data_IF_718325793686
#
_entry.id   IF_718325793686
#
_cell.length_a   1.000
_cell.length_b   1.000
_cell.length_c   1.000
_cell.angle_alpha   90.00
_cell.angle_beta   90.00
_cell.angle_gamma   90.00
#
_symmetry.space_group_name_H-M   'P 1'
#
loop_
_entity.id
_entity.type
_entity.pdbx_description
1 polymer ?
#
# COMPACT_ATOMS: atom_id res chain seq x y z
N UNK A 1 7.91 -27.93 -59.21
CA UNK A 1 6.98 -28.79 -58.11
C UNK A 1 8.14 -28.80 -56.74
N UNK A 2 9.77 -28.83 -57.74
CA UNK A 2 10.50 -29.16 -56.34
C UNK A 2 11.03 -28.01 -55.60
N UNK A 3 10.56 -26.74 -56.15
CA UNK A 3 10.63 -25.37 -55.48
C UNK A 3 10.07 -25.35 -53.73
N UNK A 4 8.34 -25.61 -54.19
CA UNK A 4 7.13 -25.97 -53.48
C UNK A 4 7.76 -26.83 -52.46
N UNK A 5 7.91 -27.99 -52.54
CA UNK A 5 8.56 -29.15 -51.57
C UNK A 5 9.64 -28.33 -50.82
N UNK A 6 10.67 -27.69 -51.16
CA UNK A 6 11.68 -26.69 -50.68
C UNK A 6 11.00 -25.86 -49.84
N UNK A 7 10.28 -25.45 -50.13
CA UNK A 7 9.96 -23.71 -49.27
C UNK A 7 8.86 -24.20 -48.42
N UNK A 8 7.82 -26.01 -48.49
CA UNK A 8 7.18 -26.20 -47.68
C UNK A 8 7.94 -27.06 -46.26
N UNK A 9 9.23 -27.18 -46.46
CA UNK A 9 10.00 -28.19 -45.70
C UNK A 9 10.56 -26.75 -44.45
N UNK A 10 11.24 -25.45 -45.25
CA UNK A 10 11.44 -24.60 -44.76
C UNK A 10 10.58 -23.56 -43.85
N UNK A 11 8.86 -24.07 -44.21
CA UNK A 11 8.00 -23.14 -43.68
C UNK A 11 7.86 -23.93 -42.15
N UNK A 12 7.39 -25.67 -42.25
CA UNK A 12 7.57 -25.93 -41.51
C UNK A 12 8.29 -26.15 -40.41
N UNK A 13 9.95 -26.48 -40.41
CA UNK A 13 10.61 -25.89 -40.03
C UNK A 13 10.91 -24.66 -38.67
N UNK A 14 10.39 -23.52 -39.46
CA UNK A 14 10.03 -22.13 -38.75
C UNK A 14 9.32 -22.24 -37.76
N UNK A 15 8.12 -22.79 -38.51
CA UNK A 15 7.04 -22.94 -37.72
C UNK A 15 7.19 -23.66 -36.23
N UNK A 16 8.11 -25.42 -36.46
CA UNK A 16 8.66 -25.91 -35.45
C UNK A 16 9.24 -24.55 -34.54
N UNK A 17 10.39 -24.15 -35.27
CA UNK A 17 11.41 -23.41 -34.03
C UNK A 17 10.37 -22.07 -33.49
N UNK A 18 9.24 -21.83 -33.99
CA UNK A 18 9.05 -20.68 -33.58
C UNK A 18 8.61 -20.88 -32.30
N UNK A 19 7.57 -22.32 -32.31
CA UNK A 19 6.65 -23.09 -31.39
C UNK A 19 7.96 -23.29 -30.48
N UNK A 20 9.28 -23.90 -30.85
CA UNK A 20 10.09 -24.12 -29.33
C UNK A 20 10.44 -22.71 -28.74
N UNK A 21 10.34 -21.78 -29.43
CA UNK A 21 11.27 -20.73 -29.04
C UNK A 21 9.75 -20.14 -27.52
N UNK A 22 8.76 -20.61 -28.47
CA UNK A 22 7.77 -19.61 -27.80
C UNK A 22 7.18 -20.39 -26.31
N UNK A 23 7.83 -21.99 -26.50
CA UNK A 23 7.28 -22.82 -25.27
C UNK A 23 8.46 -22.05 -24.15
N UNK A 24 9.76 -21.90 -24.50
CA UNK A 24 10.75 -21.58 -24.15
C UNK A 24 10.69 -20.69 -23.67
N UNK A 25 10.46 -19.02 -24.06
CA UNK A 25 9.74 -18.00 -23.50
C UNK A 25 8.66 -18.25 -22.16
N UNK A 26 7.36 -18.76 -22.79
CA UNK A 26 6.90 -19.17 -21.74
C UNK A 26 7.24 -20.06 -20.36
N UNK A 27 8.03 -20.61 -20.13
CA UNK A 27 8.72 -20.82 -19.28
C UNK A 27 9.41 -20.38 -18.78
N UNK A 28 10.31 -19.53 -19.18
CA UNK A 28 11.14 -18.59 -18.32
C UNK A 28 10.66 -17.84 -18.17
N UNK A 29 9.33 -17.06 -18.11
CA UNK A 29 8.51 -16.35 -17.42
C UNK A 29 7.77 -16.85 -16.57
N UNK A 30 7.74 -18.40 -16.47
CA UNK A 30 6.56 -18.38 -15.34
C UNK A 30 7.32 -18.60 -13.55
N UNK A 31 6.39 -17.85 -12.74
CA UNK A 31 6.57 -18.05 -11.34
C UNK A 31 6.33 -19.25 -10.71
N UNK A 32 6.60 -19.86 -9.71
CA UNK A 32 6.54 -21.04 -9.09
C UNK A 32 5.29 -20.80 -7.78
N UNK A 33 5.54 -19.77 -7.62
CA UNK A 33 4.59 -19.37 -6.12
C UNK A 33 4.33 -17.72 -6.15
N UNK A 34 2.51 -17.49 -5.88
CA UNK A 34 2.27 -16.63 -6.12
C UNK A 34 3.59 -15.56 -5.24
N UNK A 35 3.57 -14.16 -5.91
CA UNK A 35 4.24 -12.85 -5.12
C UNK A 35 3.44 -12.22 -4.92
N UNK A 36 3.59 -11.99 -3.49
CA UNK A 36 3.18 -10.53 -3.11
C UNK A 36 3.84 -8.99 -2.94
N UNK A 37 3.05 -8.50 -3.32
CA UNK A 37 3.30 -7.06 -3.19
C UNK A 37 3.42 -6.42 -2.12
N UNK A 38 4.80 -5.32 -2.11
CA UNK A 38 4.94 -4.79 -0.64
C UNK A 38 3.95 -4.00 -0.16
N UNK A 39 3.44 -3.30 0.85
CA UNK A 39 2.86 -2.02 1.33
C UNK A 39 3.64 -1.41 2.40
N UNK A 40 3.46 -0.54 2.10
CA UNK A 40 4.07 0.93 3.09
C UNK A 40 2.95 1.56 3.72
N UNK A 41 2.02 1.34 4.60
CA UNK A 41 0.51 2.07 4.73
C UNK A 41 1.14 2.31 6.37
N UNK A 42 0.24 3.24 6.33
CA UNK A 42 -0.57 3.59 7.99
C UNK A 42 -1.82 4.22 8.06
N UNK A 43 -2.73 3.05 8.74
CA UNK A 43 -3.79 3.25 8.65
C UNK A 43 -4.27 3.23 9.85
N UNK A 44 -5.77 3.73 9.75
CA UNK A 44 -6.40 3.95 11.14
C UNK A 44 -7.25 2.59 11.78
N UNK A 45 -7.68 2.64 12.84
CA UNK A 45 -8.51 1.81 13.25
C UNK A 45 -9.33 2.50 13.90
N UNK A 46 -10.63 2.28 14.14
CA UNK A 46 -11.72 3.01 15.00
C UNK A 46 -12.76 1.59 15.78
N UNK A 47 -12.67 2.28 17.32
CA UNK A 47 -13.80 1.60 18.16
C UNK A 47 -14.98 1.72 17.79
N UNK A 48 -15.86 0.98 16.96
CA UNK A 48 -17.35 0.90 16.80
C UNK A 48 -18.22 0.44 18.13
N UNK A 49 -19.12 0.81 18.30
CA UNK A 49 -20.42 0.27 19.80
C UNK A 49 -19.87 -0.92 19.89
N UNK A 50 -19.67 -2.62 19.64
CA UNK A 50 -19.18 -3.85 19.80
C UNK A 50 -17.82 -4.17 18.87
N UNK A 51 -17.61 -3.07 18.03
CA UNK A 51 -16.69 -3.70 16.98
C UNK A 51 -15.14 -3.15 16.57
N UNK A 52 -14.35 -3.26 16.14
CA UNK A 52 -13.17 -2.56 16.00
C UNK A 52 -13.33 -2.44 14.16
N UNK A 53 -12.73 -1.48 13.36
CA UNK A 53 -13.25 -1.70 12.28
C UNK A 53 -12.36 -0.91 11.57
N UNK A 54 -11.97 -0.79 10.09
CA UNK A 54 -10.46 -0.37 9.77
C UNK A 54 -11.34 1.55 9.29
N UNK A 55 -10.48 2.53 9.54
CA UNK A 55 -10.66 3.86 9.51
C UNK A 55 -11.15 3.85 7.63
N UNK A 56 -12.23 4.34 7.25
CA UNK A 56 -12.49 4.55 5.74
C UNK A 56 -12.44 3.22 4.66
N UNK A 57 -11.03 2.32 4.37
CA UNK A 57 -11.40 0.67 3.46
C UNK A 57 -10.72 0.56 4.00
N UNK A 58 -10.93 -1.53 3.42
CA UNK A 58 -10.30 -2.45 3.97
C UNK A 58 -8.98 -2.41 3.28
N UNK A 59 -8.04 -3.26 4.79
CA UNK A 59 -6.42 -3.42 4.13
C UNK A 59 -6.52 -4.34 2.75
N UNK A 60 -5.82 -3.43 1.45
CA UNK A 60 -5.82 -4.39 0.20
C UNK A 60 -4.37 -5.16 0.61
N UNK A 61 -4.25 -6.22 0.09
CA UNK A 61 -3.37 -7.05 -0.02
C UNK A 61 -3.26 -7.64 -1.50
N UNK A 62 -2.46 -7.19 -2.53
CA UNK A 62 -2.20 -7.65 -4.11
C UNK A 62 -0.85 -8.70 -4.17
N UNK A 63 -1.23 -10.19 -5.12
CA UNK A 63 -0.08 -10.47 -5.18
C UNK A 63 -0.43 -10.84 -6.76
N UNK A 64 0.57 -11.52 -7.52
CA UNK A 64 1.17 -11.46 -8.97
C UNK A 64 0.82 -13.17 -8.67
N UNK A 65 0.45 -14.11 -10.05
CA UNK A 65 0.36 -15.35 -10.26
C UNK A 65 0.57 -15.47 -12.00
N UNK A 66 0.41 -16.64 -12.18
CA UNK A 66 0.39 -16.93 -13.41
C UNK A 66 -0.78 -16.59 -13.96
N UNK A 67 -1.10 -16.54 -15.56
CA UNK A 67 -2.21 -15.85 -15.97
C UNK A 67 -3.22 -17.20 -15.61
N UNK A 68 -4.57 -17.45 -14.89
CA UNK A 68 -5.07 -18.61 -14.86
C UNK A 68 -5.39 -19.29 -14.03
N UNK A 69 -4.35 -18.66 -12.96
CA UNK A 69 -4.62 -19.49 -11.62
C UNK A 69 -6.00 -19.26 -11.11
N UNK A 70 -6.31 -20.28 -9.95
CA UNK A 70 -7.88 -19.98 -9.25
C UNK A 70 -7.56 -20.04 -7.97
N UNK A 71 -6.25 -19.89 -7.73
CA UNK A 71 -6.08 -20.11 -6.33
C UNK A 71 -6.09 -19.10 -5.39
N UNK A 72 -7.10 -18.77 -4.48
CA UNK A 72 -7.81 -17.54 -3.81
C UNK A 72 -7.35 -17.75 -2.49
N UNK A 73 -6.75 -16.80 -1.66
CA UNK A 73 -6.79 -16.64 -0.32
C UNK A 73 -7.95 -16.43 0.14
N UNK A 74 -7.63 -17.89 1.25
CA UNK A 74 -8.55 -18.14 2.33
C UNK A 74 -8.41 -17.31 3.98
N UNK A 75 -7.49 -17.41 4.14
CA UNK A 75 -7.33 -16.86 5.51
C UNK A 75 -5.32 -15.67 5.64
N UNK A 76 -5.52 -14.93 5.99
CA UNK A 76 -3.89 -14.27 6.67
C UNK A 76 -3.87 -14.24 7.85
N UNK A 77 -2.83 -14.68 8.47
CA UNK A 77 -2.70 -14.24 9.87
C UNK A 77 -1.05 -13.61 9.99
N UNK A 78 -1.19 -12.41 10.52
CA UNK A 78 0.19 -11.63 11.04
C UNK A 78 0.89 -12.08 11.78
N UNK A 79 2.14 -12.45 11.39
CA UNK A 79 3.35 -12.79 12.65
C UNK A 79 3.21 -11.97 14.13
N UNK A 80 3.19 -10.94 13.68
CA UNK A 80 3.91 -10.50 14.62
C UNK A 80 1.98 -9.82 15.54
N UNK A 81 1.03 -9.91 15.23
CA UNK A 81 0.01 -10.00 15.58
C UNK A 81 -1.10 -10.73 15.51
N UNK A 82 -0.96 -12.12 15.72
CA UNK A 82 -2.09 -13.57 16.01
C UNK A 82 -3.14 -13.56 16.20
N UNK A 83 -3.10 -12.65 17.15
CA UNK A 83 -4.65 -12.54 17.60
C UNK A 83 -5.68 -11.72 17.32
N UNK A 84 -5.32 -11.06 16.13
CA UNK A 84 -5.80 -10.17 14.89
C UNK A 84 -7.73 -11.16 14.38
N UNK A 85 -8.41 -11.09 15.01
CA UNK A 85 -9.04 -11.90 13.91
C UNK A 85 -9.99 -11.08 12.93
N UNK A 86 -9.42 -11.68 11.47
CA UNK A 86 -9.84 -11.01 10.12
C UNK A 86 -10.53 -12.14 9.19
N UNK A 87 -11.71 -11.17 8.27
CA UNK A 87 -12.12 -11.29 7.54
C UNK A 87 -11.23 -11.37 6.05
N UNK A 88 -11.52 -12.34 5.59
CA UNK A 88 -10.72 -12.28 3.98
C UNK A 88 -11.27 -12.61 2.83
N UNK A 89 -11.58 -11.71 1.90
CA UNK A 89 -12.04 -12.31 0.80
C UNK A 89 -11.57 -11.51 -0.27
N UNK A 90 -11.15 -12.06 -2.01
CA UNK A 90 -10.88 -11.89 -3.02
C UNK A 90 -12.05 -11.61 -3.79
N UNK A 91 -13.27 -11.62 -3.12
CA UNK A 91 -14.59 -11.08 -3.87
C UNK A 91 -14.60 -9.76 -3.14
N UNK A 92 -14.90 -8.61 -3.15
CA UNK A 92 -15.19 -7.33 -2.61
C UNK A 92 -16.50 -7.27 -1.45
N UNK A 93 -15.31 -7.13 -0.74
CA UNK A 93 -16.17 -7.64 1.00
C UNK A 93 -16.73 -6.35 1.28
N UNK A 94 -18.27 -6.22 0.87
CA UNK A 94 -18.89 -5.08 0.80
C UNK A 94 -19.78 -4.80 2.03
N UNK A 95 -18.91 -2.95 2.64
CA UNK A 95 -19.64 -2.92 3.82
C UNK A 95 -19.91 -1.48 3.41
N UNK A 96 -18.80 -0.45 2.89
CA UNK A 96 -19.43 0.90 3.25
C UNK A 96 -19.05 1.75 1.79
N UNK A 97 -19.95 1.94 1.42
CA UNK A 97 -19.96 3.21 -0.42
C UNK A 97 -19.29 2.56 -1.49
N UNK A 98 -20.17 2.06 -2.26
CA UNK A 98 -19.82 1.33 -3.61
C UNK A 98 -20.63 1.69 -4.34
N UNK A 99 -20.80 2.88 -5.17
CA UNK A 99 -21.67 3.67 -5.88
C UNK A 99 -21.03 2.91 -7.65
N UNK A 100 -20.52 1.99 -7.61
CA UNK A 100 -20.40 1.45 -8.73
C UNK A 100 -20.72 -0.19 -8.69
N UNK A 101 -22.35 -0.11 -8.74
CA UNK A 101 -22.61 -1.74 -9.10
C UNK A 101 -21.42 -2.05 -10.77
N UNK A 102 -20.41 -2.89 -9.98
CA UNK A 102 -19.54 -3.42 -11.73
C UNK A 102 -19.42 -5.29 -10.90
N UNK A 103 -19.56 -6.19 -11.45
CA UNK A 103 -18.72 -7.05 -11.75
C UNK A 103 -17.30 -7.20 -11.88
N UNK A 104 -16.88 -6.50 -11.37
CA UNK A 104 -14.97 -6.01 -11.34
C UNK A 104 -15.03 -7.73 -10.89
N UNK A 105 -14.08 -8.52 -11.28
CA UNK A 105 -12.67 -9.43 -11.53
C UNK A 105 -11.83 -8.30 -10.67
N UNK A 106 -11.44 -9.28 -9.47
CA UNK A 106 -10.09 -8.25 -8.45
C UNK A 106 -8.75 -8.56 -9.14
N UNK A 107 -9.18 -8.75 -10.21
CA UNK A 107 -7.69 -10.11 -10.64
C UNK A 107 -7.90 -8.84 -12.69
N UNK A 108 -6.73 -8.18 -12.19
CA UNK A 108 -5.56 -7.19 -13.76
C UNK A 108 -4.88 -8.13 -14.05
N UNK A 109 -5.15 -8.74 -15.50
CA UNK A 109 -4.38 -9.52 -16.04
C UNK A 109 -3.49 -8.78 -16.95
N UNK A 110 -2.10 -9.02 -16.99
CA UNK A 110 -0.83 -7.70 -17.66
C UNK A 110 0.03 -9.87 -18.48
N UNK A 111 0.02 -9.58 -19.45
CA UNK A 111 0.75 -10.06 -20.43
C UNK A 111 0.51 -12.01 -19.91
N UNK A 112 1.82 -12.58 -19.70
CA UNK A 112 1.92 -14.15 -18.48
C UNK A 112 1.13 -13.75 -17.29
N UNK A 113 0.51 -12.73 -16.96
CA UNK A 113 0.73 -12.66 -15.02
C UNK A 113 -1.05 -11.79 -15.35
N UNK A 114 -1.19 -12.27 -13.76
CA UNK A 114 -2.51 -12.19 -13.34
C UNK A 114 -2.24 -11.29 -12.05
N UNK A 115 -3.13 -10.42 -11.70
CA UNK A 115 -2.89 -9.65 -10.39
C UNK A 115 -4.21 -9.90 -9.79
N UNK A 116 -4.08 -10.31 -8.57
CA UNK A 116 -5.19 -10.51 -7.55
C UNK A 116 -5.11 -9.72 -6.14
N UNK A 117 -6.13 -9.40 -5.66
CA UNK A 117 -6.20 -8.22 -5.18
C UNK A 117 -7.33 -8.98 -3.76
N UNK A 118 -6.53 -9.17 -2.41
CA UNK A 118 -7.06 -9.50 -1.49
C UNK A 118 -7.71 -8.41 -0.58
N UNK A 119 -8.72 -8.09 0.20
CA UNK A 119 -9.45 -7.76 0.91
C UNK A 119 -9.64 -8.01 2.43
N UNK A 120 -8.86 -7.28 3.18
CA UNK A 120 -8.95 -7.69 4.92
C UNK A 120 -9.80 -6.96 5.84
N UNK A 121 -10.63 -7.11 6.45
CA UNK A 121 -11.18 -6.54 7.64
C UNK A 121 -11.25 -7.05 8.41
N UNK A 122 -11.16 -5.95 9.37
CA UNK A 122 -11.28 -6.36 11.75
C UNK A 122 -13.12 -7.12 11.31
N UNK A 123 -12.55 -8.60 12.06
CA UNK A 123 -14.25 -9.38 12.34
C UNK A 123 -13.77 -9.03 14.09
N UNK A 124 -13.32 -8.63 14.76
CA UNK A 124 -13.03 -8.36 16.16
C UNK A 124 -14.00 -7.67 17.00
N UNK A 125 -14.64 -8.49 17.96
CA UNK A 125 -15.04 -7.80 19.04
C UNK A 125 -14.45 -6.83 19.89
N UNK A 126 -14.67 -5.89 20.54
CA UNK A 126 -13.88 -4.60 21.59
C UNK A 126 -14.49 -5.37 22.73
N UNK A 127 -15.85 -6.23 22.85
CA UNK A 127 -15.80 -7.09 24.48
C UNK A 127 -15.13 -8.28 24.91
N UNK A 128 -14.12 -8.89 23.29
CA UNK A 128 -13.13 -9.90 23.16
C UNK A 128 -11.35 -9.65 23.88
N UNK A 129 -10.85 -8.68 23.42
CA UNK A 129 -10.08 -8.18 23.50
C UNK A 129 -10.18 -6.58 23.14
N UNK A 130 -9.52 -5.32 24.01
CA UNK A 130 -8.45 -4.44 23.49
C UNK A 130 -7.53 -4.42 22.88
N UNK A 131 -7.70 -4.06 21.37
CA UNK A 131 -6.41 -3.63 21.09
C UNK A 131 -5.45 -2.47 21.44
N UNK A 132 -4.15 -2.65 20.83
CA UNK A 132 -2.96 -1.62 21.45
C UNK A 132 -3.18 -0.60 20.48
N UNK A 133 -2.60 0.71 21.07
CA UNK A 133 -2.69 1.85 19.81
C UNK A 133 -2.20 2.21 18.95
N UNK A 134 -0.84 1.22 18.74
CA UNK A 134 -0.14 0.78 17.65
C UNK A 134 -0.33 -0.61 17.22
N UNK A 135 -0.26 -1.28 16.10
CA UNK A 135 0.27 -2.58 15.99
C UNK A 135 0.96 -2.62 14.38
N UNK A 136 2.22 -3.29 14.23
CA UNK A 136 2.62 -3.44 13.90
C UNK A 136 2.57 -4.53 12.80
N UNK A 137 2.96 -4.28 11.60
CA UNK A 137 2.41 -5.71 10.39
C UNK A 137 3.36 -5.74 9.54
N UNK A 138 4.26 -6.36 9.77
CA UNK A 138 5.27 -7.13 8.21
C UNK A 138 5.37 -7.92 7.71
N UNK A 139 5.13 -9.08 8.52
CA UNK A 139 4.67 -10.25 7.72
C UNK A 139 3.94 -11.19 8.23
N UNK A 140 2.96 -12.16 7.04
CA UNK A 140 2.22 -13.11 7.19
C UNK A 140 2.54 -14.57 7.09
N UNK A 141 1.23 -15.31 7.37
CA UNK A 141 0.79 -16.91 6.74
C UNK A 141 -0.34 -16.50 6.00
N UNK A 142 -0.19 -16.69 4.46
CA UNK A 142 -1.17 -16.53 3.79
C UNK A 142 -1.23 -18.32 3.72
N UNK A 143 -3.21 -18.90 3.29
CA UNK A 143 -3.66 -19.97 3.29
C UNK A 143 -4.67 -19.38 2.16
N UNK A 144 -4.10 -20.39 0.89
CA UNK A 144 -4.97 -20.61 -0.04
C UNK A 144 -5.99 -21.45 -0.32
N UNK A 145 -6.98 -21.37 -1.08
CA UNK A 145 -8.36 -22.45 -0.81
C UNK A 145 -7.86 -24.20 -1.07
N UNK A 146 -6.93 -24.49 -1.90
CA UNK A 146 -6.23 -25.55 -2.52
C UNK A 146 -5.25 -26.16 -1.13
N UNK A 147 -5.49 -25.98 0.59
CA UNK A 147 -4.57 -25.47 1.61
C UNK A 147 -3.05 -25.35 1.62
N UNK A 148 -2.47 -24.75 0.40
CA UNK A 148 -1.20 -23.95 0.40
C UNK A 148 -1.20 -23.18 1.16
N UNK A 149 0.00 -23.15 2.25
CA UNK A 149 0.20 -22.10 3.25
C UNK A 149 1.85 -21.62 3.03
N UNK A 150 1.63 -20.20 2.67
CA UNK A 150 3.01 -19.41 2.63
C UNK A 150 3.54 -18.33 3.59
N UNK A 151 4.69 -18.31 4.26
CA UNK A 151 4.73 -16.96 4.56
C UNK A 151 5.21 -15.85 3.84
N UNK A 152 4.63 -14.67 4.04
CA UNK A 152 5.02 -13.65 2.97
C UNK A 152 5.19 -12.33 3.96
N UNK A 153 6.51 -11.91 3.21
CA UNK A 153 6.88 -10.68 3.28
C UNK A 153 5.74 -9.33 2.81
N UNK A 154 5.47 -8.61 3.53
CA UNK A 154 4.60 -7.81 3.16
C UNK A 154 4.58 -6.31 3.03
N UNK A 155 6.49 -5.75 3.80
CA UNK A 155 7.10 -4.27 3.82
C UNK A 155 6.06 -3.76 5.39
N UNK A 156 5.62 -3.00 5.70
CA UNK A 156 5.26 -2.52 6.57
C UNK A 156 4.02 -1.35 6.71
N UNK A 157 2.99 -2.20 7.57
CA UNK A 157 1.41 -1.89 8.14
C UNK A 157 1.42 -1.56 9.35
N UNK A 158 0.96 -0.31 9.78
CA UNK A 158 0.93 0.31 11.25
C UNK A 158 -0.51 0.24 11.20
N UNK A 159 -0.83 0.05 12.00
CA UNK A 159 -2.21 0.00 12.77
C UNK A 159 -2.47 1.03 13.47
N UNK A 160 -2.63 2.15 13.40
CA UNK A 160 -3.17 2.75 14.80
C UNK A 160 -4.38 3.29 15.04
N UNK A 161 -4.35 3.39 16.40
CA UNK A 161 -5.89 3.56 17.27
C UNK A 161 -6.50 5.31 16.67
N UNK A 162 -7.40 5.48 15.64
CA UNK A 162 -7.66 6.75 15.14
C UNK A 162 -8.11 7.36 16.54
N UNK A 163 -7.52 8.75 16.94
CA UNK A 163 -7.38 9.16 18.07
C UNK A 163 -7.96 10.97 18.09
N UNK A 164 -9.19 11.45 17.89
CA UNK A 164 -10.15 12.34 17.40
C UNK A 164 -9.77 13.14 18.41
N UNK A 165 -8.60 13.56 19.12
CA UNK A 165 -8.69 14.55 20.61
C UNK A 165 -8.59 15.57 19.99
N UNK A 166 -9.08 16.72 20.77
CA UNK A 166 -9.27 18.19 20.75
C UNK A 166 -7.95 18.36 20.70
N UNK A 167 -7.53 19.43 19.07
CA UNK A 167 -6.03 19.86 19.54
C UNK A 167 -6.48 21.25 18.83
N UNK A 168 -4.68 22.11 19.74
CA UNK A 168 -4.97 23.53 19.11
C UNK A 168 -4.33 23.69 17.27
N UNK A 169 -4.48 22.59 16.23
CA UNK A 169 -4.02 22.66 15.06
C UNK A 169 -5.24 21.91 14.63
N UNK A 170 -6.24 22.66 13.93
CA UNK A 170 -7.45 22.33 13.41
C UNK A 170 -6.94 21.72 11.56
N UNK A 171 -7.83 21.09 11.36
CA UNK A 171 -7.62 20.40 9.81
C UNK A 171 -8.73 21.30 8.38
N UNK A 172 -8.31 22.45 8.01
CA UNK A 172 -9.30 23.34 7.52
C UNK A 172 -9.28 22.74 5.98
N UNK A 173 -8.32 22.13 5.44
CA UNK A 173 -8.00 22.05 3.74
C UNK A 173 -6.95 20.79 3.20
N UNK A 174 -7.35 20.48 2.46
CA UNK A 174 -6.46 19.28 1.63
C UNK A 174 -6.33 19.48 0.35
N UNK A 175 -5.09 19.78 -0.37
CA UNK A 175 -5.04 19.87 -2.07
C UNK A 175 -4.34 18.43 -2.56
N UNK A 176 -4.44 17.82 -3.75
CA UNK A 176 -3.85 16.71 -4.48
C UNK A 176 -3.97 16.97 -5.60
N UNK A 177 -2.29 16.52 -6.06
CA UNK A 177 -2.18 16.30 -7.60
C UNK A 177 -2.05 15.20 -8.18
N UNK A 178 -2.32 14.84 -8.77
CA UNK A 178 -1.90 13.45 -10.38
C UNK A 178 -0.14 13.42 -10.49
N UNK A 179 0.07 14.29 -10.20
CA UNK A 179 1.93 15.04 -10.05
C UNK A 179 2.47 14.20 -9.04
N UNK A 180 1.46 14.15 -7.80
CA UNK A 180 2.36 13.69 -6.71
C UNK A 180 2.35 14.29 -5.65
N UNK A 181 1.98 16.33 -5.83
CA UNK A 181 2.14 16.87 -5.17
C UNK A 181 0.95 16.78 -4.55
N UNK A 182 1.08 17.35 -2.70
CA UNK A 182 -0.02 17.49 -1.58
C UNK A 182 0.29 18.55 -0.90
N UNK A 183 -0.68 18.61 -0.49
CA UNK A 183 -0.69 19.98 0.87
C UNK A 183 -2.19 20.07 1.60
N UNK A 184 -1.66 20.06 2.94
CA UNK A 184 -2.67 19.80 4.46
C UNK A 184 -2.75 21.54 5.16
N UNK A 185 -3.40 21.68 4.77
CA UNK A 185 -3.91 23.05 5.33
C UNK A 185 -4.18 23.04 6.66
N UNK A 186 -3.58 23.64 7.83
CA UNK A 186 -4.39 23.59 8.97
C UNK A 186 -4.27 25.31 9.72
N UNK A 187 -5.26 25.19 10.62
CA UNK A 187 -5.61 26.61 11.34
C UNK A 187 -5.24 26.10 12.93
N UNK A 188 -4.05 27.57 13.15
CA UNK A 188 -4.28 27.61 14.50
C UNK A 188 -4.68 27.85 15.98
N UNK A 189 -5.28 27.24 16.06
CA UNK A 189 -6.47 27.84 17.29
C UNK A 189 -5.75 28.37 18.83
N UNK A 190 -4.97 28.11 19.10
CA UNK A 190 -3.67 28.97 20.25
C UNK A 190 -2.30 28.54 19.76
N UNK A 191 -1.41 29.65 20.42
CA UNK A 191 0.20 29.58 20.05
C UNK A 191 1.03 28.20 19.90
N UNK A 192 1.18 27.53 19.08
CA UNK A 192 2.17 26.22 19.10
C UNK A 192 3.16 26.55 18.53
N UNK A 193 4.31 25.82 19.18
CA UNK A 193 5.97 25.18 18.97
C UNK A 193 5.55 23.86 18.52
N UNK A 194 6.00 23.58 16.76
CA UNK A 194 6.06 22.46 16.12
C UNK A 194 7.78 21.95 16.57
N UNK A 195 7.84 20.89 17.39
CA UNK A 195 9.45 20.30 17.01
C UNK A 195 9.61 19.22 16.51
N UNK A 196 8.78 18.52 15.55
CA UNK A 196 9.28 17.82 14.46
C UNK A 196 7.87 17.13 13.87
N UNK A 197 8.39 16.36 12.77
CA UNK A 197 7.49 15.95 11.99
C UNK A 197 7.65 14.39 11.94
N UNK A 198 7.06 13.26 12.27
CA UNK A 198 7.44 11.75 12.20
C UNK A 198 6.69 10.84 11.63
N UNK A 199 7.17 10.14 10.91
CA UNK A 199 6.56 8.69 10.82
C UNK A 199 7.61 7.17 10.83
N UNK A 200 6.65 6.35 11.51
CA UNK A 200 7.85 5.05 11.34
C UNK A 200 7.86 4.41 9.92
N UNK A 201 6.93 4.92 9.24
CA UNK A 201 7.14 4.15 7.71
C UNK A 201 8.52 5.16 7.09
N UNK A 202 9.12 6.44 7.69
CA UNK A 202 10.06 7.30 7.19
C UNK A 202 11.08 6.35 6.46
N UNK A 203 11.86 5.16 7.32
CA UNK A 203 13.07 4.41 7.32
C UNK A 203 12.63 3.78 5.92
N UNK A 204 11.45 3.51 5.31
CA UNK A 204 11.19 2.70 4.03
C UNK A 204 11.03 3.47 2.93
N UNK A 205 10.61 4.86 2.96
CA UNK A 205 10.33 5.39 2.39
C UNK A 205 10.58 7.13 1.97
N UNK A 206 11.88 7.87 3.03
CA UNK A 206 11.75 9.16 3.11
C UNK A 206 12.58 9.69 2.32
N UNK A 207 13.13 8.53 1.28
CA UNK A 207 14.08 8.99 -0.11
C UNK A 207 12.72 9.19 -1.01
N UNK A 208 11.80 8.23 -1.25
CA UNK A 208 10.99 8.71 -1.87
C UNK A 208 10.05 10.03 -2.54
N UNK A 209 9.58 10.53 -1.33
CA UNK A 209 9.35 12.31 -1.63
C UNK A 209 10.07 12.94 -0.41
N UNK A 210 9.53 14.31 -0.99
CA UNK A 210 9.90 15.40 -0.04
C UNK A 210 8.79 16.19 0.55
N UNK A 211 9.02 16.65 2.01
CA UNK A 211 7.93 17.38 2.63
C UNK A 211 8.31 18.87 3.29
N UNK A 212 6.92 19.92 3.29
CA UNK A 212 7.71 21.08 3.92
C UNK A 212 6.59 21.57 4.26
N UNK A 213 7.05 22.20 5.84
CA UNK A 213 6.04 23.11 6.42
C UNK A 213 6.51 24.72 6.39
N UNK A 214 5.45 25.26 5.93
CA UNK A 214 5.66 26.98 5.43
C UNK A 214 6.12 27.72 6.71
N UNK A 215 6.91 28.34 6.78
CA UNK A 215 8.07 29.34 7.74
C UNK A 215 9.46 28.23 7.78
N UNK A 216 9.22 26.85 7.01
CA UNK A 216 10.97 26.38 6.91
C UNK A 216 10.97 25.81 5.55
N UNK A 217 12.48 26.02 5.35
CA UNK A 217 13.07 24.97 4.03
C UNK A 217 13.68 24.06 5.34
N UNK A 218 13.33 22.29 4.87
CA UNK A 218 13.78 21.13 5.80
C UNK A 218 14.52 21.88 6.77
N UNK A 219 13.34 21.02 8.16
CA UNK A 219 13.19 20.96 9.36
C UNK A 219 14.55 20.06 9.52
N UNK A 220 15.58 20.29 10.23
CA UNK A 220 16.37 19.08 10.80
C UNK A 220 17.03 19.60 12.13
N UNK A 221 16.83 20.57 12.40
CA UNK A 221 17.60 21.35 13.83
C UNK A 221 16.54 23.05 14.15
N UNK A 222 15.55 23.29 14.01
CA UNK A 222 14.27 24.49 14.65
C UNK A 222 12.70 24.11 14.92
N UNK A 223 12.77 24.68 16.37
CA UNK A 223 11.27 24.92 16.49
C UNK A 223 10.55 26.08 16.00
N UNK A 224 9.41 25.32 14.99
CA UNK A 224 9.08 26.94 14.90
C UNK A 224 7.53 27.00 15.36
N UNK A 225 7.76 28.49 15.86
CA UNK A 225 6.36 29.25 16.26
C UNK A 225 5.45 29.99 15.16
N UNK A 226 4.30 29.28 15.61
CA UNK A 226 2.53 29.81 15.16
C UNK A 226 2.19 30.65 16.10
N UNK A 227 1.65 31.47 15.65
CA UNK A 227 0.81 32.24 16.08
C UNK A 227 -0.61 31.62 16.39
N UNK A 228 -1.56 32.02 17.31
CA UNK A 228 -2.82 32.07 16.97
C UNK A 228 -3.09 32.81 16.21
N UNK A 229 -4.29 32.01 15.12
CA UNK A 229 -5.61 32.35 13.71
C UNK A 229 -3.85 32.52 12.73
N UNK A 230 -2.73 32.19 12.62
CA UNK A 230 -2.03 31.58 11.87
C UNK A 230 -2.41 29.98 11.13
N UNK A 231 -1.92 30.33 9.51
CA UNK A 231 -1.93 28.88 9.09
C UNK A 231 -1.01 28.51 8.91
N UNK A 232 -1.06 26.80 9.32
CA UNK A 232 0.37 25.69 8.78
C UNK A 232 0.28 25.30 7.98
N UNK A 233 0.96 25.46 6.69
CA UNK A 233 0.82 24.78 5.68
C UNK A 233 2.06 22.92 5.52
N UNK A 234 1.80 22.15 5.51
CA UNK A 234 2.26 20.99 5.15
C UNK A 234 2.40 20.66 3.59
N UNK A 235 3.17 20.65 3.33
CA UNK A 235 3.42 20.50 1.48
C UNK A 235 4.00 19.45 1.64
N UNK A 236 3.79 18.57 0.58
CA UNK A 236 4.96 16.96 -0.42
C UNK A 236 4.90 16.97 -1.52
N UNK A 237 5.32 16.27 -2.19
CA UNK A 237 5.71 15.94 -3.39
C UNK A 237 6.43 14.24 -3.30
N UNK A 238 5.91 13.27 -3.82
CA UNK A 238 5.98 12.12 -3.86
C UNK A 238 6.80 12.19 -5.40
N UNK A 239 8.31 11.39 -5.89
CA UNK A 239 8.75 11.56 -6.66
C UNK A 239 8.87 10.27 -7.34
N UNK A 240 8.78 10.36 -8.88
CA UNK A 240 9.11 8.83 -9.54
C UNK A 240 9.47 7.51 -8.66
N UNK A 241 9.02 6.50 -8.78
CA UNK A 241 9.82 5.61 -8.13
C UNK A 241 10.79 4.78 -9.45
N UNK A 242 12.23 4.94 -9.51
CA UNK A 242 12.96 4.22 -10.64
C UNK A 242 13.11 2.28 -10.52
N UNK A 243 13.57 2.01 -9.12
CA UNK A 243 14.01 0.89 -8.55
C UNK A 243 12.82 -0.01 -8.81
N UNK A 244 12.98 -1.42 -9.93
CA UNK A 244 11.94 -1.86 -9.68
C UNK A 244 11.47 -3.46 -8.57
N UNK A 245 12.12 -2.62 -7.45
CA UNK A 245 11.91 -3.45 -6.02
C UNK A 245 10.85 -3.09 -5.91
N UNK A 246 11.21 -1.54 -5.75
CA UNK A 246 9.90 -0.61 -4.99
C UNK A 246 8.60 0.13 -5.75
N UNK A 247 8.65 0.12 -7.23
CA UNK A 247 8.36 0.76 -7.94
C UNK A 247 6.43 0.27 -7.76
N UNK A 248 6.27 -1.59 -7.71
CA UNK A 248 5.47 -2.16 -7.02
C UNK A 248 4.54 -2.15 -5.70
N UNK A 249 5.64 -1.34 -4.57
CA UNK A 249 5.22 -1.40 -3.38
C UNK A 249 3.39 -0.43 -3.82
N UNK A 250 2.60 -0.24 -2.44
CA UNK A 250 2.21 0.73 -2.55
C UNK A 250 2.61 1.56 -0.94
N UNK A 251 2.24 2.81 -1.33
CA UNK A 251 2.74 3.75 -0.65
C UNK A 251 1.45 4.62 0.41
N UNK A 252 1.34 4.55 1.61
CA UNK A 252 0.15 5.61 2.09
C UNK A 252 1.08 5.90 3.32
N UNK A 253 1.42 6.96 3.26
CA UNK A 253 2.14 7.47 5.24
C UNK A 253 1.60 8.52 5.04
N UNK A 254 1.20 9.08 6.80
CA UNK A 254 0.48 9.35 7.39
C UNK A 254 1.58 10.44 8.57
N UNK A 255 2.20 11.24 8.31
CA UNK A 255 3.66 11.22 9.16
C UNK A 255 2.17 12.48 9.85
N UNK A 256 3.01 12.24 11.55
CA UNK A 256 2.46 13.47 12.58
C UNK A 256 3.61 14.55 12.91
N UNK A 257 2.63 15.55 12.56
CA UNK A 257 3.57 16.77 13.31
C UNK A 257 3.29 16.93 14.83
N UNK A 258 4.34 16.95 15.56
CA UNK A 258 4.41 17.02 16.75
C UNK A 258 4.70 18.36 17.35
N UNK A 259 4.12 18.97 18.49
CA UNK A 259 3.91 20.52 18.70
C UNK A 259 3.71 20.28 20.02
N UNK A 260 3.65 21.58 20.64
CA UNK A 260 4.12 22.07 21.97
C UNK A 260 3.02 23.25 21.81
N UNK A 261 1.87 23.07 23.03
CA UNK A 261 1.17 24.45 23.07
C UNK A 261 2.26 25.34 24.52
N UNK A 262 1.91 26.43 24.56
CA UNK A 262 2.88 27.44 25.45
C UNK A 262 2.55 27.06 27.28
N UNK A 263 1.30 25.96 27.41
CA UNK A 263 1.59 25.36 28.83
C UNK A 263 2.30 24.54 29.03
N UNK A 264 2.96 23.83 27.83
CA UNK A 264 3.99 22.72 27.68
C UNK A 264 3.01 21.29 27.66
N UNK A 265 1.74 21.50 26.93
CA UNK A 265 1.10 20.07 26.75
C UNK A 265 1.37 19.73 25.54
N UNK A 266 1.91 18.48 25.40
CA UNK A 266 2.12 18.05 23.91
C UNK A 266 1.15 17.50 23.38
N UNK A 267 0.66 17.79 21.84
CA UNK A 267 0.26 17.50 20.71
C UNK A 267 0.69 16.80 19.92
N UNK A 268 -0.23 15.75 18.81
CA UNK A 268 0.44 15.42 17.42
C UNK A 268 -1.56 16.01 16.36
N UNK A 269 -0.91 15.78 15.53
CA UNK A 269 -1.36 15.79 14.34
C UNK A 269 -1.22 15.04 12.95
N UNK A 270 -1.97 14.07 12.86
CA UNK A 270 -1.45 13.82 11.59
C UNK A 270 -1.93 13.90 10.29
N UNK A 271 -0.91 14.29 9.41
CA UNK A 271 -0.87 14.65 7.83
C UNK A 271 -1.44 13.32 7.41
N UNK A 272 -2.50 13.91 6.36
CA UNK A 272 -2.99 13.08 5.09
C UNK A 272 -1.67 13.39 3.88
N UNK A 273 -2.35 12.32 2.86
CA UNK A 273 -2.13 12.37 1.29
C UNK A 273 -0.64 12.58 1.54
N UNK A 274 0.33 11.65 1.93
CA UNK A 274 1.65 11.06 1.24
C UNK A 274 1.55 9.40 0.71
N UNK A 275 0.77 9.50 -0.67
CA UNK A 275 0.59 8.25 -1.30
C UNK A 275 1.32 8.04 -2.43
N UNK A 276 1.18 6.95 -2.57
CA UNK A 276 1.63 6.62 -4.15
C UNK A 276 1.17 4.91 -4.34
N UNK A 277 0.18 5.07 -5.54
CA UNK A 277 -0.48 3.62 -5.44
C UNK A 277 0.31 3.41 -7.39
N UNK A 278 0.53 2.03 -6.73
CA UNK A 278 1.42 1.18 -8.12
C UNK A 278 0.62 1.79 -9.80
N UNK A 279 1.14 1.88 -10.96
CA UNK A 279 0.12 1.44 -12.09
C UNK A 279 1.19 -0.07 -12.36
N UNK A 280 0.33 -0.85 -12.81
CA UNK A 280 0.80 -1.89 -13.17
C UNK A 280 1.06 -1.93 -15.27
N UNK A 281 2.25 -2.65 -15.23
CA UNK A 281 1.89 -3.02 -17.08
C UNK A 281 3.31 -4.19 -16.78
N UNK A 282 3.17 -4.92 -17.45
CA UNK A 282 3.86 -6.23 -18.00
C UNK A 282 5.42 -5.97 -17.99
N UNK A 283 6.10 -5.06 -18.35
CA UNK A 283 7.05 -4.21 -18.53
C UNK A 283 7.70 -4.25 -16.61
N UNK A 284 6.76 -3.20 -15.99
CA UNK A 284 7.08 -3.25 -14.88
C UNK A 284 6.80 -4.30 -13.85
N UNK A 285 6.33 -5.15 -14.02
CA UNK A 285 5.48 -6.31 -13.02
C UNK A 285 6.86 -7.31 -13.80
N UNK A 286 7.82 -7.40 -14.96
CA UNK A 286 8.44 -8.47 -15.17
C UNK A 286 10.01 -7.90 -14.45
N UNK A 287 10.11 -6.32 -14.38
CA UNK A 287 11.65 -6.42 -13.77
C UNK A 287 11.27 -6.05 -12.14
N UNK A 288 9.95 -6.26 -11.40
CA UNK A 288 9.44 -6.24 -10.21
C UNK A 288 10.17 -8.17 -10.01
N UNK A 289 9.36 -8.87 -10.66
CA UNK A 289 9.59 -10.49 -10.21
C UNK A 289 10.99 -10.62 -10.41
N UNK A 290 11.48 -10.12 -11.31
CA UNK A 290 13.31 -10.23 -11.69
C UNK A 290 14.06 -9.69 -10.50
N UNK A 291 13.44 -8.69 -9.96
CA UNK A 291 14.24 -7.93 -8.62
C UNK A 291 13.92 -8.99 -7.95
N UNK A 292 13.32 -9.59 -7.43
CA UNK A 292 12.64 -10.52 -6.31
C UNK A 292 13.46 -12.15 -6.22
N UNK A 293 13.98 -11.83 -7.45
CA UNK A 293 14.76 -13.87 -8.04
C UNK A 293 13.52 -14.56 -8.44
N UNK A 294 12.44 -14.24 -8.73
CA UNK A 294 11.30 -15.31 -9.37
C UNK A 294 11.01 -15.57 -10.84
N UNK A 295 12.02 -14.75 -11.35
CA UNK A 295 12.55 -15.48 -12.88
C UNK A 295 14.14 -15.20 -13.21
#
# INVERSE_FOLDING_TARGET
MRDIKKSLKTSILLIIISLIISIGIKFSLKIDNPVFLKSYLDMNYYENEDMYSFSGHNLELKYITNKGDKRQVTSVIFNNAPYLDLIVSENNISGFMTFYDGVNSNIESYGPYDIHTVFIDLNMSRRNKKLEDAIELDRAKVQFDNGKIMEVDLGKIILSKYNGNESPLDSIGMNGSSDGSSQSIFYVTDNIFVSKVYSPLFEYSRDLFEFNIDKLGYLEEQDVVYNKYEHLYFTSQFHNIEDPSRKLSRYDIKPNIYFEDKDGNEYMKEVQNISYTPNFNFKDIYNYLKSQGEL
#
